data_IF_279543786867
#
_entry.id   IF_279543786867
#
_cell.length_a   1.000
_cell.length_b   1.000
_cell.length_c   1.000
_cell.angle_alpha   90.00
_cell.angle_beta   90.00
_cell.angle_gamma   90.00
#
_symmetry.space_group_name_H-M   'P 1'
#
loop_
_entity.id
_entity.type
_entity.pdbx_description
1 polymer ?
#
# COMPACT_ATOMS: atom_id res chain seq x y z
N UNK A 1 -75.35 34.58 -26.81
CA UNK A 1 -74.92 34.31 -24.72
C UNK A 1 -73.54 33.31 -25.41
N UNK A 2 -72.73 34.05 -25.04
CA UNK A 2 -71.34 33.86 -25.23
C UNK A 2 -70.36 33.24 -24.22
N UNK A 3 -70.15 31.83 -23.95
CA UNK A 3 -69.43 31.49 -22.81
C UNK A 3 -67.93 31.87 -23.26
N UNK A 4 -67.06 32.01 -22.40
CA UNK A 4 -65.80 32.67 -22.07
C UNK A 4 -65.24 31.75 -21.13
N UNK A 5 -64.49 30.85 -22.30
CA UNK A 5 -63.56 29.65 -21.13
C UNK A 5 -62.51 30.32 -20.56
N UNK A 6 -62.54 30.17 -19.43
CA UNK A 6 -61.32 30.42 -18.66
C UNK A 6 -59.98 29.49 -18.71
N UNK A 7 -59.46 29.48 -19.22
CA UNK A 7 -58.23 28.39 -19.46
C UNK A 7 -57.02 28.44 -18.36
N UNK A 8 -57.42 28.13 -17.03
CA UNK A 8 -56.48 28.39 -15.91
C UNK A 8 -55.01 27.70 -16.73
N UNK A 9 -53.97 28.43 -16.74
CA UNK A 9 -52.70 27.54 -16.87
C UNK A 9 -52.06 27.36 -15.50
N UNK A 10 -51.96 25.67 -15.21
CA UNK A 10 -51.45 25.39 -13.73
C UNK A 10 -49.78 25.67 -14.07
N UNK A 11 -49.08 26.60 -13.74
CA UNK A 11 -47.60 26.71 -13.82
C UNK A 11 -47.61 25.53 -13.02
N UNK A 12 -46.42 24.95 -13.92
CA UNK A 12 -45.90 23.21 -13.11
C UNK A 12 -44.12 24.10 -12.40
N UNK A 13 -44.60 24.20 -11.29
CA UNK A 13 -43.40 24.77 -10.53
C UNK A 13 -42.57 23.32 -10.81
N UNK A 14 -41.47 23.12 -11.37
CA UNK A 14 -40.28 22.35 -11.75
C UNK A 14 -39.82 21.97 -10.25
N UNK A 15 -40.02 21.26 -9.32
CA UNK A 15 -39.14 20.46 -8.46
C UNK A 15 -38.20 20.49 -8.54
N UNK A 16 -36.92 21.48 -7.30
CA UNK A 16 -35.70 21.85 -7.83
C UNK A 16 -35.55 20.42 -7.45
N UNK A 17 -34.66 19.66 -8.14
CA UNK A 17 -33.70 18.47 -8.44
C UNK A 17 -32.39 18.48 -7.47
N UNK A 18 -32.17 18.60 -6.11
CA UNK A 18 -31.27 18.87 -5.47
C UNK A 18 -30.12 17.48 -5.44
N UNK A 19 -28.82 17.94 -5.40
CA UNK A 19 -27.87 17.00 -5.39
C UNK A 19 -28.06 16.90 -4.03
N UNK A 20 -27.63 15.29 -3.91
CA UNK A 20 -27.38 14.61 -2.20
C UNK A 20 -26.23 14.69 -1.88
N UNK A 21 -25.98 15.02 -0.88
CA UNK A 21 -24.58 14.70 -0.22
C UNK A 21 -25.40 13.93 1.06
N UNK A 22 -24.95 12.36 0.93
CA UNK A 22 -25.26 10.83 1.25
C UNK A 22 -24.33 10.48 2.22
N UNK A 23 -23.12 10.78 2.44
CA UNK A 23 -22.23 10.11 3.71
C UNK A 23 -21.07 11.22 3.17
N UNK A 24 -20.31 10.76 4.43
CA UNK A 24 -19.40 11.55 4.78
C UNK A 24 -18.12 10.94 5.41
N UNK A 25 -16.98 10.59 4.81
CA UNK A 25 -16.06 9.53 5.46
C UNK A 25 -14.51 10.98 5.82
N UNK A 26 -13.62 10.19 6.79
CA UNK A 26 -12.87 10.74 6.98
C UNK A 26 -11.88 10.47 7.71
N UNK A 27 -10.87 10.77 7.10
CA UNK A 27 -9.07 9.83 7.29
C UNK A 27 -7.81 11.15 7.84
N UNK A 28 -7.29 10.53 8.84
CA UNK A 28 -6.36 11.56 9.20
C UNK A 28 -5.30 10.67 8.73
N UNK A 29 -3.88 11.61 7.71
CA UNK A 29 -2.50 10.88 7.78
C UNK A 29 -1.83 11.57 8.71
N UNK A 30 -0.40 11.79 8.61
CA UNK A 30 -0.11 12.34 9.82
C UNK A 30 1.09 14.25 8.86
N UNK A 31 -0.21 14.48 8.19
CA UNK A 31 0.84 15.38 7.22
C UNK A 31 -0.94 16.36 6.74
N UNK A 32 -2.06 15.49 6.70
CA UNK A 32 -3.50 16.06 6.68
C UNK A 32 -4.65 15.18 7.23
N UNK A 33 -5.33 15.70 7.67
CA UNK A 33 -7.24 15.45 7.55
C UNK A 33 -7.61 15.91 6.45
N UNK A 34 -7.91 14.39 5.48
CA UNK A 34 -9.10 14.61 4.64
C UNK A 34 -10.50 14.05 4.72
N UNK A 35 -11.66 14.63 4.10
CA UNK A 35 -12.99 14.86 4.12
C UNK A 35 -13.27 14.25 2.82
N UNK A 36 -14.16 13.32 2.27
CA UNK A 36 -15.23 12.81 1.22
C UNK A 36 -16.39 12.83 1.74
N UNK A 37 -16.70 13.89 0.37
CA UNK A 37 -18.27 13.56 0.97
C UNK A 37 -18.83 12.88 -0.28
N UNK A 38 -19.80 12.21 -0.60
CA UNK A 38 -20.21 11.22 -1.15
C UNK A 38 -21.38 11.81 -1.89
N UNK A 39 -21.50 12.38 -3.47
CA UNK A 39 -22.18 13.35 -3.89
C UNK A 39 -22.74 12.50 -4.69
N UNK A 40 -24.75 12.96 -4.89
CA UNK A 40 -25.42 12.16 -5.81
C UNK A 40 -24.53 12.32 -7.52
N UNK A 41 -24.49 13.94 -7.80
CA UNK A 41 -24.04 14.12 -8.83
C UNK A 41 -23.10 14.97 -9.07
N UNK A 42 -21.99 15.56 -10.11
CA UNK A 42 -21.31 16.92 -10.08
C UNK A 42 -21.64 18.14 -9.47
N UNK A 43 -20.97 18.49 -8.36
CA UNK A 43 -21.83 19.59 -7.84
C UNK A 43 -20.47 20.73 -8.00
N UNK A 44 -21.39 22.35 -7.93
CA UNK A 44 -20.41 23.37 -8.02
C UNK A 44 -20.06 23.78 -6.55
N UNK A 45 -18.69 24.27 -5.71
CA UNK A 45 -18.34 24.63 -4.61
C UNK A 45 -17.89 25.49 -4.58
N UNK A 46 -17.82 26.59 -3.33
CA UNK A 46 -16.57 27.11 -2.91
C UNK A 46 -16.29 27.49 -1.40
N UNK A 47 -15.65 27.31 -1.30
CA UNK A 47 -14.35 27.50 -0.14
C UNK A 47 -13.56 29.12 0.73
N UNK A 48 -13.81 29.25 1.79
CA UNK A 48 -13.36 29.97 2.35
C UNK A 48 -12.97 29.83 3.99
N UNK A 49 -12.06 30.55 4.73
CA UNK A 49 -11.75 30.51 5.91
C UNK A 49 -12.49 32.03 6.66
N UNK A 50 -12.35 31.69 7.67
CA UNK A 50 -13.07 32.53 8.62
C UNK A 50 -12.44 32.62 9.89
N UNK A 51 -11.63 33.70 10.59
CA UNK A 51 -11.10 33.99 11.83
C UNK A 51 -11.91 34.50 12.76
N UNK A 52 -11.29 33.63 13.95
CA UNK A 52 -11.84 34.30 15.47
C UNK A 52 -13.25 33.90 15.89
N UNK A 53 -13.86 32.54 16.21
CA UNK A 53 -12.91 31.85 15.82
C UNK A 53 -12.16 30.93 14.41
N UNK A 54 -11.46 30.15 14.42
CA UNK A 54 -10.87 29.75 12.97
C UNK A 54 -12.12 29.04 12.94
N UNK A 55 -12.24 29.17 11.17
CA UNK A 55 -13.31 27.98 10.60
C UNK A 55 -13.45 28.27 9.18
N UNK A 56 -13.43 26.38 8.16
CA UNK A 56 -13.27 26.73 7.41
C UNK A 56 -14.74 26.12 6.80
N UNK A 57 -15.26 27.13 5.71
CA UNK A 57 -16.74 27.33 5.00
C UNK A 57 -16.90 26.97 4.18
N UNK A 58 -17.55 25.67 3.71
CA UNK A 58 -18.25 25.12 1.62
C UNK A 58 -19.19 25.33 1.86
N UNK A 59 -19.52 26.01 0.77
CA UNK A 59 -20.78 26.48 -0.06
C UNK A 59 -20.69 25.39 -0.88
N UNK A 60 -21.99 24.45 -1.23
CA UNK A 60 -22.47 23.52 -2.31
C UNK A 60 -23.57 24.24 -2.72
N UNK A 61 -23.26 24.55 -4.45
CA UNK A 61 -24.23 24.51 -4.84
C UNK A 61 -25.33 23.88 -5.28
N UNK A 62 -26.72 24.17 -5.07
CA UNK A 62 -28.11 23.33 -5.50
C UNK A 62 -28.05 21.74 -4.44
N UNK A 63 -27.84 21.80 -3.27
CA UNK A 63 -26.95 20.83 -2.61
C UNK A 63 -28.07 20.58 -1.47
N UNK A 64 -28.56 19.37 -1.04
CA UNK A 64 -28.89 19.17 0.80
C UNK A 64 -28.19 17.92 1.21
N UNK A 65 -28.06 18.15 2.22
CA UNK A 65 -27.61 16.78 3.06
C UNK A 65 -28.79 15.52 3.16
N UNK A 66 -28.38 14.71 2.78
CA UNK A 66 -29.22 13.21 3.07
C UNK A 66 -29.06 12.10 4.38
N UNK A 67 -27.47 12.53 4.54
CA UNK A 67 -26.79 11.57 5.65
C UNK A 67 -26.83 12.67 6.97
N UNK A 68 -25.69 12.21 7.86
CA UNK A 68 -25.19 12.76 9.18
C UNK A 68 -23.76 12.77 8.80
N UNK A 69 -23.25 13.74 10.06
CA UNK A 69 -21.86 14.26 10.19
C UNK A 69 -21.90 13.24 12.02
N UNK A 70 -22.47 13.12 12.02
CA UNK A 70 -22.55 12.05 13.32
C UNK A 70 -21.95 10.74 13.18
N UNK A 71 -20.62 10.41 14.37
CA UNK A 71 -19.88 9.05 14.26
C UNK A 71 -18.39 9.49 13.77
N UNK A 72 -18.24 10.46 13.17
CA UNK A 72 -16.97 10.82 12.61
C UNK A 72 -16.21 11.16 14.11
N UNK A 73 -14.78 10.38 13.61
CA UNK A 73 -13.97 10.32 14.62
C UNK A 73 -12.90 11.61 14.33
N UNK A 74 -13.61 12.73 15.13
CA UNK A 74 -12.73 13.77 15.26
C UNK A 74 -11.45 14.10 15.88
N UNK A 75 -11.10 12.92 16.85
CA UNK A 75 -9.77 13.46 17.49
C UNK A 75 -8.88 13.29 16.89
N UNK A 76 -7.95 13.99 16.98
CA UNK A 76 -6.63 14.29 16.51
C UNK A 76 -6.30 15.04 15.65
N UNK A 77 -7.84 15.30 14.98
CA UNK A 77 -7.78 16.13 14.00
C UNK A 77 -7.77 17.52 13.81
N UNK A 78 -7.96 18.78 13.45
CA UNK A 78 -8.05 20.00 13.80
C UNK A 78 -9.50 20.42 13.33
N UNK A 79 -10.60 19.38 13.31
CA UNK A 79 -11.65 20.10 13.23
C UNK A 79 -12.06 19.39 14.67
N UNK A 80 -12.70 20.41 15.25
CA UNK A 80 -13.35 20.26 16.70
C UNK A 80 -15.31 20.15 16.02
N UNK A 81 -15.42 20.15 15.49
CA UNK A 81 -17.08 20.38 15.05
C UNK A 81 -17.14 20.67 13.97
N UNK A 82 -18.53 20.12 12.76
CA UNK A 82 -18.36 20.39 11.43
C UNK A 82 -19.95 20.36 12.13
N UNK A 83 -20.84 21.40 11.03
CA UNK A 83 -21.70 22.10 11.31
C UNK A 83 -22.32 22.57 9.95
N UNK A 84 -24.05 22.14 9.74
CA UNK A 84 -24.58 22.64 8.36
C UNK A 84 -25.92 23.41 8.34
N UNK A 85 -25.80 23.91 7.52
CA UNK A 85 -27.28 24.71 7.20
C UNK A 85 -27.38 24.71 6.08
N UNK A 86 -29.04 25.23 5.51
CA UNK A 86 -29.20 25.87 4.42
C UNK A 86 -28.97 26.91 3.91
N UNK A 87 -28.14 27.56 2.80
CA UNK A 87 -28.09 28.76 2.47
C UNK A 87 -28.32 28.87 1.21
N UNK A 88 -29.32 30.18 0.94
CA UNK A 88 -29.87 30.77 -0.24
C UNK A 88 -31.00 30.04 -0.71
N UNK A 89 -31.96 29.11 0.19
CA UNK A 89 -32.77 28.45 0.06
C UNK A 89 -32.54 26.99 -0.43
N UNK A 90 -31.70 27.17 -1.48
CA UNK A 90 -31.04 26.00 -2.24
C UNK A 90 -29.72 25.55 -1.98
N UNK A 91 -28.42 26.04 -1.56
CA UNK A 91 -27.28 25.86 -1.60
C UNK A 91 -27.52 24.98 -0.03
N UNK A 92 -26.54 24.15 0.38
CA UNK A 92 -25.90 23.79 1.97
C UNK A 92 -24.80 24.48 1.69
N UNK A 93 -25.01 25.03 3.14
CA UNK A 93 -23.02 25.64 3.63
C UNK A 93 -23.30 24.27 4.51
N UNK A 94 -22.06 23.45 4.78
CA UNK A 94 -20.86 23.13 6.14
C UNK A 94 -19.84 23.98 6.38
N UNK A 95 -19.77 23.80 7.71
CA UNK A 95 -19.04 24.63 8.38
C UNK A 95 -18.30 23.78 9.09
N UNK A 96 -16.52 23.94 9.58
CA UNK A 96 -15.51 23.26 10.20
C UNK A 96 -15.17 24.30 10.77
N UNK A 97 -15.66 24.15 12.39
CA UNK A 97 -14.96 24.52 13.42
C UNK A 97 -13.76 24.09 13.71
N UNK A 98 -12.86 24.49 13.25
CA UNK A 98 -10.99 24.56 13.84
C UNK A 98 -10.67 24.81 15.16
N UNK A 99 -9.30 23.90 15.88
CA UNK A 99 -8.87 24.12 16.72
C UNK A 99 -7.75 25.39 15.93
N UNK A 100 -7.38 25.17 14.84
CA UNK A 100 -6.17 26.19 14.38
C UNK A 100 -6.15 26.77 12.96
N UNK A 101 -5.60 27.68 12.35
CA UNK A 101 -5.42 28.33 11.32
C UNK A 101 -5.28 27.00 10.39
N UNK A 102 -5.27 25.93 9.95
CA UNK A 102 -4.95 25.42 8.46
C UNK A 102 -4.88 25.54 6.98
N UNK A 103 -4.27 25.19 6.38
CA UNK A 103 -4.54 25.48 4.86
C UNK A 103 -5.13 24.39 4.29
N UNK A 104 -6.21 24.56 3.49
CA UNK A 104 -7.18 23.57 2.72
C UNK A 104 -6.91 24.06 0.98
N UNK A 105 -7.67 22.54 0.89
CA UNK A 105 -7.39 22.49 -0.56
C UNK A 105 -8.95 21.63 -0.33
N UNK A 106 -9.48 21.84 -1.71
CA UNK A 106 -11.36 20.98 -2.62
C UNK A 106 -10.88 20.85 -3.82
N UNK A 107 -11.60 19.82 -4.05
CA UNK A 107 -11.78 19.09 -5.43
C UNK A 107 -12.53 17.94 -5.48
N UNK A 108 -13.26 17.92 -6.94
CA UNK A 108 -14.45 17.22 -7.45
C UNK A 108 -13.53 15.94 -7.71
N UNK A 109 -14.03 14.78 -6.99
CA UNK A 109 -13.36 13.45 -8.12
C UNK A 109 -14.42 13.01 -8.98
N UNK A 110 -14.33 12.60 -10.17
CA UNK A 110 -15.50 11.56 -10.92
C UNK A 110 -15.64 10.26 -10.82
N UNK A 111 -17.03 9.91 -10.65
CA UNK A 111 -17.80 7.96 -10.36
C UNK A 111 -16.08 7.42 -11.02
N UNK A 112 -15.88 6.58 -10.16
CA UNK A 112 -15.10 5.67 -10.70
C UNK A 112 -15.66 3.69 -10.25
N UNK A 113 -14.80 2.70 -10.52
CA UNK A 113 -15.98 1.15 -10.19
C UNK A 113 -16.37 1.04 -8.90
N UNK A 114 -15.97 1.87 -7.81
CA UNK A 114 -15.73 1.82 -6.50
C UNK A 114 -17.01 2.83 -5.82
N UNK A 115 -16.89 3.89 -6.01
CA UNK A 115 -17.22 5.28 -5.74
C UNK A 115 -17.75 5.78 -7.26
N UNK A 116 -18.98 6.40 -6.26
CA UNK A 116 -19.76 7.74 -7.49
C UNK A 116 -19.07 9.00 -7.34
N UNK A 117 -19.77 10.20 -7.39
CA UNK A 117 -18.99 11.61 -7.30
C UNK A 117 -18.31 12.24 -6.22
N UNK A 118 -17.49 12.85 -5.98
CA UNK A 118 -17.07 12.68 -4.93
C UNK A 118 -16.53 14.20 -4.34
N UNK A 119 -17.27 15.01 -3.31
CA UNK A 119 -16.39 16.17 -3.25
C UNK A 119 -15.18 16.05 -1.60
N UNK A 120 -13.72 15.93 -2.41
CA UNK A 120 -12.65 16.23 -1.13
C UNK A 120 -12.77 17.14 -0.47
N UNK A 121 -12.18 17.22 0.14
CA UNK A 121 -11.61 18.31 1.00
C UNK A 121 -10.48 17.89 1.84
N UNK A 122 -9.44 18.55 2.21
CA UNK A 122 -7.91 18.05 2.66
C UNK A 122 -7.60 19.45 3.43
N UNK A 123 -7.30 19.45 4.83
CA UNK A 123 -7.07 20.54 5.60
C UNK A 123 -5.67 19.75 5.95
N UNK A 124 -4.65 20.57 5.86
CA UNK A 124 -3.36 20.36 5.70
C UNK A 124 -2.58 21.13 7.15
N UNK A 125 -1.69 20.26 8.17
CA UNK A 125 -0.92 20.69 8.84
C UNK A 125 0.12 21.63 8.95
N UNK A 126 -0.10 22.34 10.00
CA UNK A 126 0.82 23.23 9.75
C UNK A 126 2.47 22.93 9.45
N UNK A 127 2.92 23.27 8.53
CA UNK A 127 4.36 22.59 8.12
C UNK A 127 5.20 22.97 9.37
N UNK A 128 5.41 24.42 10.07
CA UNK A 128 5.99 24.63 11.20
C UNK A 128 6.21 24.20 12.49
N UNK A 129 4.98 22.91 12.69
CA UNK A 129 5.12 21.98 13.16
C UNK A 129 5.65 20.47 13.00
N UNK A 130 5.83 20.02 11.84
CA UNK A 130 6.36 19.04 11.43
C UNK A 130 7.76 18.82 12.59
N UNK A 131 8.46 18.04 13.21
CA UNK A 131 9.52 18.21 14.04
C UNK A 131 10.34 18.39 12.62
N UNK A 132 11.34 19.01 13.36
CA UNK A 132 12.91 19.55 12.52
C UNK A 132 13.18 18.07 12.28
N UNK A 133 13.62 17.38 11.06
CA UNK A 133 14.75 16.34 10.54
C UNK A 133 16.01 16.47 11.94
N UNK A 134 15.90 15.84 12.86
CA UNK A 134 16.82 15.75 13.58
C UNK A 134 18.33 15.03 12.79
N UNK A 135 18.71 16.59 12.67
CA UNK A 135 20.00 16.46 11.99
C UNK A 135 21.15 15.58 12.93
N UNK A 136 20.80 14.37 12.67
CA UNK A 136 21.80 13.05 13.49
C UNK A 136 22.77 13.14 12.86
N UNK A 137 24.14 13.58 13.62
CA UNK A 137 25.67 13.59 13.67
C UNK A 137 25.63 12.40 12.99
N UNK A 138 26.20 12.34 11.75
CA UNK A 138 26.68 10.75 11.22
C UNK A 138 27.19 9.60 11.84
N UNK A 139 26.48 8.94 12.57
CA UNK A 139 26.94 7.82 13.61
C UNK A 139 28.11 7.55 13.21
N UNK A 140 29.26 7.99 13.94
CA UNK A 140 30.73 6.98 14.53
C UNK A 140 30.40 5.45 14.18
N UNK A 141 30.00 4.86 13.20
CA UNK A 141 29.99 3.08 13.43
C UNK A 141 29.21 2.65 12.02
N UNK A 142 28.71 1.34 12.09
CA UNK A 142 28.53 0.98 11.05
C UNK A 142 26.58 1.14 11.35
N UNK A 143 25.71 1.54 10.93
CA UNK A 143 24.43 1.46 10.60
C UNK A 143 23.28 -0.04 10.08
N UNK A 144 22.15 -0.12 10.45
CA UNK A 144 21.03 -0.82 10.55
C UNK A 144 20.44 -0.89 8.84
N UNK A 145 20.37 -1.90 8.62
CA UNK A 145 19.85 -2.07 7.45
C UNK A 145 18.47 -1.51 7.56
N UNK A 146 18.26 -0.45 6.22
CA UNK A 146 16.50 -0.15 6.32
C UNK A 146 15.57 -0.84 5.22
N UNK A 147 14.22 -1.16 5.85
CA UNK A 147 13.46 -1.91 5.26
C UNK A 147 12.56 -1.01 4.98
N UNK A 148 12.28 -0.27 4.14
CA UNK A 148 10.53 0.34 3.73
C UNK A 148 9.58 -0.56 3.53
N UNK A 149 8.54 -0.65 4.42
CA UNK A 149 7.54 -1.54 4.29
C UNK A 149 6.18 -0.81 4.14
N UNK A 150 5.70 -1.58 2.52
CA UNK A 150 4.63 -0.26 1.94
C UNK A 150 3.20 -1.43 2.27
N UNK A 151 2.35 -0.94 3.15
CA UNK A 151 0.62 -1.54 3.17
C UNK A 151 0.46 -0.76 1.89
N UNK A 152 -0.18 -1.55 1.30
CA UNK A 152 -0.73 -1.68 -0.42
C UNK A 152 -2.08 -0.95 0.09
N UNK A 153 -2.88 0.11 -0.61
CA UNK A 153 -4.07 0.37 -0.47
C UNK A 153 -4.39 1.68 0.88
N UNK A 154 -5.55 1.77 1.11
CA UNK A 154 -5.92 2.92 2.62
C UNK A 154 -6.43 4.21 2.04
N UNK A 155 -7.25 4.57 3.73
CA UNK A 155 -7.73 5.75 3.31
C UNK A 155 -9.52 5.18 2.24
N UNK A 156 -9.56 5.97 1.36
CA UNK A 156 -10.31 6.37 0.26
C UNK A 156 -10.07 5.30 -0.43
N UNK A 157 -8.68 4.39 -0.78
CA UNK A 157 -8.84 3.02 -1.83
C UNK A 157 -9.05 2.13 -0.68
N UNK A 158 -10.11 1.10 -0.76
CA UNK A 158 -10.21 -0.26 -0.02
C UNK A 158 -9.14 -1.28 -0.31
N UNK A 159 -8.78 -1.08 -1.77
CA UNK A 159 -8.57 -2.34 -2.67
C UNK A 159 -9.20 -3.43 -2.77
N UNK A 160 -8.96 -4.67 -2.91
CA UNK A 160 -9.78 -5.79 -3.02
C UNK A 160 -10.57 -6.09 -1.98
N UNK A 161 -12.10 -6.23 -2.28
CA UNK A 161 -13.10 -6.69 -1.51
C UNK A 161 -13.09 -7.89 -1.16
N UNK A 162 -12.69 -8.42 0.18
CA UNK A 162 -12.59 -9.63 0.73
C UNK A 162 -14.07 -10.67 0.67
N UNK A 163 -13.57 -11.87 -0.09
CA UNK A 163 -14.64 -12.60 0.30
C UNK A 163 -15.64 -13.31 1.43
N UNK A 164 -16.70 -12.71 1.70
CA UNK A 164 -17.29 -12.39 2.87
C UNK A 164 -17.23 -11.03 3.73
N UNK A 165 -16.71 -9.81 3.06
CA UNK A 165 -16.81 -8.55 3.04
C UNK A 165 -15.06 -8.00 4.11
N UNK A 166 -14.95 -7.37 4.41
CA UNK A 166 -13.80 -6.34 4.40
C UNK A 166 -12.96 -6.21 3.18
N UNK A 167 -12.01 -5.53 3.34
CA UNK A 167 -11.44 -4.81 2.43
C UNK A 167 -9.39 -5.00 2.78
N UNK A 168 -9.30 -5.33 1.61
CA UNK A 168 -7.68 -5.58 1.74
C UNK A 168 -6.91 -4.84 2.46
N UNK A 169 -6.80 -3.21 2.21
CA UNK A 169 -6.24 -2.11 3.02
C UNK A 169 -5.45 -2.50 4.33
N UNK A 170 -6.91 -3.38 5.21
CA UNK A 170 -6.80 -3.99 6.58
C UNK A 170 -5.72 -4.90 6.71
N UNK A 171 -5.61 -5.82 5.85
CA UNK A 171 -5.01 -6.87 5.80
C UNK A 171 -3.69 -6.65 5.84
N UNK A 172 -3.12 -6.10 4.50
CA UNK A 172 -1.57 -5.72 4.30
C UNK A 172 -1.33 -4.73 5.32
N UNK A 173 -2.02 -3.90 5.55
CA UNK A 173 -1.67 -2.77 7.20
C UNK A 173 -1.29 -4.04 8.37
N UNK A 174 -2.19 -4.89 9.05
CA UNK A 174 -2.06 -5.97 9.39
C UNK A 174 -0.76 -6.73 9.27
N UNK A 175 -0.23 -7.23 7.93
CA UNK A 175 1.03 -7.89 8.06
C UNK A 175 1.98 -6.97 7.78
N UNK A 176 1.90 -5.55 7.42
CA UNK A 176 3.11 -4.55 7.27
C UNK A 176 3.59 -4.27 8.73
N UNK A 177 2.88 -4.34 10.08
CA UNK A 177 3.25 -4.20 11.22
C UNK A 177 3.70 -4.98 11.91
N UNK A 178 3.05 -6.30 11.81
CA UNK A 178 3.74 -7.95 11.88
C UNK A 178 5.72 -8.10 11.28
N UNK A 179 5.26 -7.68 10.00
CA UNK A 179 6.61 -7.80 9.11
C UNK A 179 7.98 -6.22 9.99
N UNK A 180 7.14 -5.08 10.36
CA UNK A 180 8.02 -4.15 11.18
C UNK A 180 8.25 -4.62 12.58
N UNK A 181 7.50 -5.40 13.44
CA UNK A 181 7.30 -6.16 14.61
C UNK A 181 8.43 -6.98 14.60
N UNK A 182 8.77 -7.98 13.41
CA UNK A 182 9.89 -8.57 13.51
C UNK A 182 11.34 -8.26 12.73
N UNK A 183 11.22 -7.21 12.01
CA UNK A 183 12.45 -6.24 11.59
C UNK A 183 12.70 -6.13 12.87
N UNK A 184 12.24 -4.79 13.54
CA UNK A 184 12.46 -4.14 14.94
C UNK A 184 13.52 -5.06 15.77
N UNK A 185 13.05 -6.49 16.45
CA UNK A 185 13.61 -7.64 16.78
C UNK A 185 14.85 -8.01 16.63
N UNK A 186 15.06 -7.73 15.17
CA UNK A 186 15.97 -8.27 14.76
C UNK A 186 17.45 -7.49 14.90
N UNK A 187 18.38 -7.54 15.61
CA UNK A 187 20.13 -6.42 15.53
C UNK A 187 19.99 -6.45 13.92
N UNK A 188 20.50 -5.10 13.76
CA UNK A 188 21.14 -4.66 12.34
C UNK A 188 20.22 -4.20 11.66
N UNK A 189 18.82 -4.03 12.13
CA UNK A 189 17.70 -4.12 10.79
C UNK A 189 16.79 -3.08 11.49
N UNK A 190 16.17 -1.93 10.76
CA UNK A 190 15.35 -0.87 11.39
C UNK A 190 14.85 -0.66 10.23
N UNK A 191 12.76 -1.66 10.46
CA UNK A 191 11.63 -1.16 9.52
C UNK A 191 11.70 0.10 9.54
N UNK A 192 10.70 0.83 8.33
CA UNK A 192 10.26 2.10 8.24
C UNK A 192 8.89 1.81 7.49
N UNK A 193 7.91 1.67 7.96
CA UNK A 193 6.29 1.60 7.34
C UNK A 193 6.03 2.77 6.59
N UNK A 194 5.56 2.69 5.66
CA UNK A 194 5.39 3.75 4.78
C UNK A 194 3.83 4.20 5.10
N UNK A 195 2.87 3.18 5.70
CA UNK A 195 1.75 3.91 6.09
C UNK A 195 1.53 3.27 8.03
N UNK A 196 1.42 4.14 8.68
CA UNK A 196 1.20 3.59 9.75
C UNK A 196 -0.27 3.46 10.68
N UNK A 197 -1.06 3.53 9.31
CA UNK A 197 -2.82 3.89 9.80
C UNK A 197 -3.56 3.68 8.57
N UNK A 198 -4.86 3.59 8.49
CA UNK A 198 -5.79 3.88 7.52
C UNK A 198 -6.17 4.97 6.99
N UNK A 199 -4.77 5.51 6.25
CA UNK A 199 -5.26 6.82 5.16
C UNK A 199 -4.21 6.04 3.94
N UNK A 200 -4.54 7.24 2.91
CA UNK A 200 -4.04 6.80 1.04
C UNK A 200 -3.06 7.89 1.42
N UNK A 201 -1.59 7.33 0.53
CA UNK A 201 -0.88 7.45 0.46
C UNK A 201 -0.58 7.39 -1.23
N UNK A 202 0.25 8.03 -2.20
CA UNK A 202 0.05 7.83 -3.48
C UNK A 202 1.19 7.00 -3.74
N UNK A 203 1.37 6.75 -4.79
CA UNK A 203 2.01 5.65 -5.25
C UNK A 203 3.46 6.13 -5.13
N UNK A 204 3.85 7.70 -5.86
CA UNK A 204 5.10 8.01 -6.24
C UNK A 204 6.01 8.47 -4.66
N UNK A 205 4.80 9.17 -3.47
CA UNK A 205 5.20 9.32 -2.42
C UNK A 205 5.86 7.93 -1.42
N UNK A 206 4.59 6.84 -1.25
CA UNK A 206 5.70 5.78 -1.22
C UNK A 206 6.89 5.25 -1.00
N UNK A 207 7.42 5.44 -2.38
CA UNK A 207 8.69 5.35 -2.79
C UNK A 207 9.79 6.71 -2.52
N UNK A 208 8.85 7.40 -2.50
CA UNK A 208 10.07 9.14 -1.89
C UNK A 208 10.08 8.82 -0.47
N UNK A 209 8.94 8.10 -0.02
CA UNK A 209 9.31 8.19 1.61
C UNK A 209 10.57 6.75 1.83
N UNK A 210 10.44 5.87 1.01
CA UNK A 210 11.66 4.92 1.33
C UNK A 210 13.22 5.40 0.91
N UNK A 211 13.04 6.62 0.19
CA UNK A 211 14.49 7.56 -0.30
C UNK A 211 14.88 8.22 0.84
N UNK A 212 13.47 9.19 1.00
CA UNK A 212 14.00 9.97 2.20
C UNK A 212 14.15 9.02 3.97
N UNK A 213 14.16 7.80 3.97
CA UNK A 213 14.45 6.96 4.48
C UNK A 213 15.86 6.58 4.88
N UNK A 214 16.99 6.23 3.75
CA UNK A 214 17.23 6.02 3.17
C UNK A 214 17.21 4.39 2.86
N UNK A 215 16.17 3.72 2.50
CA UNK A 215 15.96 2.05 2.34
C UNK A 215 17.09 1.67 1.77
N UNK A 216 16.87 0.34 2.44
CA UNK A 216 17.78 -0.81 1.49
C UNK A 216 17.36 -1.55 0.69
N UNK A 217 15.87 -1.78 1.22
CA UNK A 217 14.75 -2.88 0.46
C UNK A 217 12.95 -2.06 0.59
N UNK A 218 12.89 -1.82 -0.37
CA UNK A 218 11.30 -1.44 -0.29
C UNK A 218 10.40 -2.91 -0.58
N UNK A 219 9.47 -2.98 -0.07
CA UNK A 219 8.23 -4.09 -0.05
C UNK A 219 6.94 -3.76 0.16
N UNK A 220 6.39 -3.62 -1.28
CA UNK A 220 4.62 -3.38 -0.76
C UNK A 220 4.27 -4.58 -0.61
N UNK A 221 3.05 -4.95 0.22
CA UNK A 221 2.33 -5.83 0.54
C UNK A 221 0.81 -5.37 -0.07
N UNK A 222 0.49 -6.66 -0.68
CA UNK A 222 -0.90 -6.68 -1.57
C UNK A 222 -1.92 -7.89 -0.91
N UNK A 223 -2.91 -8.29 -1.27
CA UNK A 223 -3.60 -9.43 -1.42
C UNK A 223 -5.02 -9.28 -1.79
N UNK A 224 -4.59 -8.86 -3.71
CA UNK A 224 -5.72 -8.77 -4.43
C UNK A 224 -6.74 -9.36 -4.49
N UNK A 225 -7.47 -9.22 -5.68
CA UNK A 225 -8.67 -9.46 -6.37
C UNK A 225 -8.67 -9.98 -7.65
N UNK A 226 -9.65 -10.85 -7.61
CA UNK A 226 -8.91 -11.49 -9.07
C UNK A 226 -11.05 -12.05 -9.74
N UNK A 227 -10.53 -12.13 -10.41
CA UNK A 227 -12.39 -12.01 -11.03
C UNK A 227 -12.67 -13.48 -11.10
N UNK A 228 -11.89 -14.79 -11.49
CA UNK A 228 -12.50 -15.43 -10.97
C UNK A 228 -11.52 -15.99 -9.31
N UNK A 229 -12.83 -16.49 -9.10
CA UNK A 229 -12.84 -16.59 -7.52
C UNK A 229 -12.15 -18.02 -7.33
N UNK A 230 -11.68 -18.71 -8.81
CA UNK A 230 -10.79 -20.39 -7.91
C UNK A 230 -9.35 -19.76 -8.06
N UNK A 231 -8.69 -18.29 -8.63
CA UNK A 231 -7.88 -17.71 -8.32
C UNK A 231 -7.12 -18.02 -7.11
N UNK A 232 -5.71 -18.72 -6.60
CA UNK A 232 -5.61 -18.71 -5.48
C UNK A 232 -3.82 -18.99 -5.45
N UNK A 233 -2.68 -18.72 -4.48
CA UNK A 233 -1.67 -19.17 -4.05
C UNK A 233 -1.03 -17.55 -4.08
N UNK A 234 0.03 -16.95 -3.65
CA UNK A 234 0.96 -15.97 -2.89
C UNK A 234 1.88 -16.04 -4.52
N UNK A 235 1.90 -14.56 -4.67
CA UNK A 235 2.81 -14.28 -5.76
C UNK A 235 4.54 -13.11 -5.32
N UNK A 236 5.20 -12.89 -5.68
CA UNK A 236 6.16 -11.90 -6.17
C UNK A 236 6.64 -11.60 -7.32
N UNK A 237 6.79 -10.29 -7.28
CA UNK A 237 6.83 -9.37 -8.12
C UNK A 237 7.79 -8.40 -7.68
N UNK A 238 8.79 -8.08 -9.21
CA UNK A 238 9.55 -7.14 -9.53
C UNK A 238 9.39 -6.25 -10.60
N UNK A 239 9.91 -5.12 -10.67
CA UNK A 239 9.58 -3.66 -11.97
C UNK A 239 9.94 -4.65 -13.33
N UNK A 240 9.71 -4.30 -14.08
CA UNK A 240 9.84 -4.68 -15.91
C UNK A 240 9.87 -3.15 -16.10
N UNK A 241 10.65 -3.09 -17.11
CA UNK A 241 10.73 -2.12 -18.03
C UNK A 241 10.44 -1.91 -19.74
N UNK A 242 10.18 -3.23 -19.81
CA UNK A 242 10.10 -4.10 -21.30
C UNK A 242 9.04 -4.82 -21.43
N UNK A 243 7.63 -4.47 -20.61
CA UNK A 243 6.55 -5.31 -20.50
C UNK A 243 6.28 -6.33 -19.17
N UNK A 244 5.09 -7.19 -19.15
CA UNK A 244 4.80 -7.73 -18.45
C UNK A 244 5.24 -9.64 -18.82
N UNK A 245 5.78 -10.42 -18.22
CA UNK A 245 6.09 -11.52 -17.90
C UNK A 245 4.65 -12.44 -18.20
N UNK A 246 3.77 -11.88 -17.95
CA UNK A 246 2.33 -12.58 -17.67
C UNK A 246 1.36 -11.93 -18.17
N UNK A 247 0.20 -12.01 -18.59
CA UNK A 247 -1.29 -11.56 -18.77
C UNK A 247 -1.93 -11.21 -17.33
N UNK A 248 -1.38 -12.07 -16.31
CA UNK A 248 -1.93 -12.01 -14.80
C UNK A 248 -0.79 -10.96 -14.57
N UNK A 249 0.32 -10.85 -14.32
CA UNK A 249 1.15 -9.87 -14.00
C UNK A 249 0.66 -8.07 -14.63
N UNK A 250 0.72 -8.28 -15.87
CA UNK A 250 0.42 -7.21 -16.82
C UNK A 250 -1.30 -6.79 -15.95
N UNK A 251 -2.23 -7.33 -15.78
CA UNK A 251 -3.43 -6.77 -15.02
C UNK A 251 -3.76 -6.31 -14.13
N UNK A 252 -2.26 -6.98 -13.25
CA UNK A 252 -2.61 -6.69 -11.91
C UNK A 252 -1.61 -5.34 -11.67
N UNK A 253 -0.61 -5.01 -12.46
CA UNK A 253 0.15 -3.93 -12.58
C UNK A 253 -0.62 -2.82 -12.84
N UNK A 254 -1.67 -2.76 -14.34
CA UNK A 254 -2.41 -2.04 -14.35
C UNK A 254 -3.74 -1.60 -13.34
N UNK A 255 -4.08 -2.62 -12.70
CA UNK A 255 -5.22 -2.55 -11.36
C UNK A 255 -4.61 -1.45 -10.38
N UNK A 256 -3.10 -1.91 -9.86
CA UNK A 256 -2.63 -1.21 -8.96
C UNK A 256 -1.96 -0.09 -9.55
N UNK A 257 -1.45 0.34 -10.65
CA UNK A 257 -1.42 1.86 -10.51
C UNK A 257 -2.30 2.80 -10.64
N UNK A 258 -3.58 1.58 -10.76
CA UNK A 258 -5.31 2.53 -11.05
C UNK A 258 -5.45 3.18 -9.20
N UNK A 259 -4.31 3.13 -8.52
CA UNK A 259 -4.99 3.18 -7.03
C UNK A 259 -5.29 4.90 -6.57
N UNK A 260 -4.24 5.62 -7.53
CA UNK A 260 -4.19 7.02 -7.31
C UNK A 260 -4.85 7.46 -7.89
N UNK A 261 -5.80 7.24 -9.10
CA UNK A 261 -7.63 7.53 -9.38
C UNK A 261 -8.41 7.22 -8.47
N UNK A 262 -8.50 6.10 -7.68
CA UNK A 262 -9.68 6.04 -6.27
C UNK A 262 -9.20 6.43 -5.19
N UNK A 263 -7.43 6.52 -4.78
CA UNK A 263 -7.08 7.48 -3.66
C UNK A 263 -7.77 8.82 -3.95
N UNK A 264 -7.93 9.61 -5.13
CA UNK A 264 -7.83 11.05 -5.11
C UNK A 264 -7.05 11.77 -5.01
N UNK A 265 -5.92 11.78 -5.53
CA UNK A 265 -4.66 12.00 -6.05
C UNK A 265 -4.05 11.91 -7.15
N UNK A 266 -5.22 11.72 -8.55
CA UNK A 266 -4.86 11.38 -9.66
C UNK A 266 -5.00 12.83 -10.23
N UNK A 267 -5.04 14.12 -10.20
CA UNK A 267 -5.19 15.34 -10.74
C UNK A 267 -3.97 15.79 -11.27
N UNK A 268 -2.48 15.13 -10.95
CA UNK A 268 -1.40 15.55 -11.38
C UNK A 268 -0.78 14.22 -12.34
N UNK A 269 -1.14 14.16 -13.28
CA UNK A 269 -0.60 13.18 -14.36
C UNK A 269 0.90 14.28 -14.85
N UNK A 270 1.80 14.27 -13.81
CA UNK A 270 3.07 14.32 -14.26
C UNK A 270 3.62 13.32 -15.53
N UNK A 271 3.50 13.76 -16.32
CA UNK A 271 3.86 13.07 -17.50
C UNK A 271 5.29 12.52 -17.28
N UNK A 272 5.79 11.57 -17.73
CA UNK A 272 7.26 10.87 -17.65
C UNK A 272 8.05 12.25 -18.71
N UNK A 273 8.26 13.29 -17.68
CA UNK A 273 9.59 13.94 -18.64
C UNK A 273 10.79 13.77 -17.62
N UNK A 274 11.38 12.14 -18.41
CA UNK A 274 12.46 11.95 -17.75
C UNK A 274 13.51 12.65 -18.19
N UNK A 275 14.60 13.56 -17.71
CA UNK A 275 15.16 13.99 -18.73
C UNK A 275 16.84 13.26 -18.63
N UNK A 276 16.88 13.58 -20.62
CA UNK A 276 17.23 12.46 -20.88
C UNK A 276 18.79 12.40 -20.47
N UNK A 277 19.04 13.51 -19.99
CA UNK A 277 20.64 13.47 -19.69
C UNK A 277 21.03 12.72 -18.45
N UNK A 278 20.34 12.20 -18.00
CA UNK A 278 20.57 11.32 -16.76
C UNK A 278 20.90 9.96 -16.63
N UNK A 279 20.21 9.70 -18.58
CA UNK A 279 20.51 8.03 -18.75
C UNK A 279 21.10 7.34 -18.83
N UNK A 280 22.39 7.28 -18.99
CA UNK A 280 23.34 6.33 -19.34
C UNK A 280 23.73 5.35 -17.45
N UNK A 281 23.81 6.40 -16.29
CA UNK A 281 24.71 5.99 -15.46
C UNK A 281 22.96 5.43 -14.48
N UNK A 282 21.55 6.28 -14.84
CA UNK A 282 20.53 6.21 -14.17
C UNK A 282 20.22 4.79 -14.71
N UNK A 283 20.40 3.75 -15.91
CA UNK A 283 20.36 2.49 -16.17
C UNK A 283 21.00 1.66 -15.93
N UNK A 284 22.53 1.90 -15.57
CA UNK A 284 23.09 0.76 -14.87
C UNK A 284 22.94 1.06 -13.10
N UNK A 285 22.54 1.81 -12.59
CA UNK A 285 21.82 2.00 -11.78
C UNK A 285 20.65 0.77 -11.27
N UNK A 286 19.75 0.99 -12.68
CA UNK A 286 18.18 0.47 -12.87
C UNK A 286 18.79 -1.09 -12.79
N UNK A 287 19.78 -1.34 -13.26
CA UNK A 287 20.32 -2.84 -13.79
C UNK A 287 20.55 -3.54 -12.56
N UNK A 288 21.18 -3.08 -11.76
CA UNK A 288 21.92 -3.86 -10.63
C UNK A 288 20.51 -3.88 -9.31
N UNK A 289 19.65 -2.85 -9.61
CA UNK A 289 18.68 -3.07 -8.35
C UNK A 289 17.74 -3.88 -9.01
N UNK A 290 17.30 -4.16 -10.35
CA UNK A 290 16.38 -4.75 -10.74
C UNK A 290 17.08 -6.09 -10.50
N UNK A 291 18.34 -6.62 -10.55
CA UNK A 291 19.30 -7.82 -10.28
C UNK A 291 18.95 -8.19 -8.62
N UNK A 292 19.10 -6.93 -7.62
CA UNK A 292 18.81 -6.88 -6.61
C UNK A 292 17.36 -7.80 -5.77
N UNK A 293 16.45 -6.61 -6.85
CA UNK A 293 14.60 -7.19 -6.48
C UNK A 293 14.78 -8.47 -6.84
N UNK A 294 15.28 -8.93 -7.90
CA UNK A 294 14.95 -10.55 -8.22
C UNK A 294 15.23 -11.66 -7.49
N UNK A 295 16.71 -11.37 -7.12
CA UNK A 295 17.72 -12.11 -5.71
C UNK A 295 16.37 -12.03 -5.09
N UNK A 296 16.31 -10.63 -4.03
CA UNK A 296 15.31 -10.85 -2.69
C UNK A 296 14.43 -11.14 -2.94
N UNK A 297 13.44 -11.22 -4.17
CA UNK A 297 12.08 -11.64 -4.46
C UNK A 297 11.67 -13.07 -4.47
N UNK A 298 12.98 -13.83 -4.81
CA UNK A 298 13.34 -15.48 -5.26
C UNK A 298 13.30 -15.85 -3.90
N UNK A 299 14.03 -15.12 -2.64
CA UNK A 299 14.07 -15.53 -1.17
C UNK A 299 12.70 -15.37 -0.82
N UNK A 300 11.96 -14.41 -0.99
CA UNK A 300 10.67 -14.30 -0.09
C UNK A 300 9.76 -14.92 -0.65
N UNK A 301 9.60 -15.51 -2.10
CA UNK A 301 8.96 -16.10 -2.86
C UNK A 301 8.97 -17.89 -2.29
N UNK A 302 10.12 -18.21 -2.31
CA UNK A 302 10.85 -19.94 -1.65
C UNK A 302 9.95 -19.78 -0.18
N UNK A 303 10.34 -18.59 0.91
CA UNK A 303 9.57 -18.54 2.19
C UNK A 303 8.28 -18.46 2.21
N UNK A 304 7.74 -17.85 1.43
CA UNK A 304 6.19 -17.97 1.19
C UNK A 304 5.69 -19.30 0.21
N UNK A 305 6.11 -20.21 -0.20
CA UNK A 305 6.05 -21.34 -0.55
C UNK A 305 6.20 -22.50 0.54
N UNK A 306 6.72 -22.26 1.57
CA UNK A 306 6.41 -23.14 2.88
C UNK A 306 5.21 -23.07 3.44
N UNK A 307 4.32 -21.63 3.44
CA UNK A 307 3.05 -21.58 4.08
C UNK A 307 2.31 -21.60 3.11
N UNK A 308 2.13 -21.51 1.87
CA UNK A 308 1.18 -21.09 1.04
C UNK A 308 1.36 -21.62 -0.24
N UNK A 309 0.44 -22.12 -0.79
CA UNK A 309 0.25 -22.34 -2.31
C UNK A 309 1.06 -21.60 -3.25
N UNK A 310 1.88 -21.55 -4.07
CA UNK A 310 2.23 -20.07 -4.61
C UNK A 310 1.11 -20.61 -6.47
N UNK A 311 1.29 -19.21 -6.56
CA UNK A 311 0.30 -18.80 -8.12
C UNK A 311 1.09 -19.09 -8.86
N UNK A 312 2.76 -18.63 -8.86
CA UNK A 312 4.01 -18.63 -9.98
C UNK A 312 5.28 -18.84 -8.61
N UNK A 313 6.16 -20.37 -9.40
CA UNK A 313 6.82 -20.67 -8.85
C UNK A 313 8.40 -19.50 -9.06
N UNK A 314 8.13 -18.69 -9.55
CA UNK A 314 8.64 -17.34 -9.85
C UNK A 314 8.15 -16.45 -9.77
N UNK A 315 9.73 -15.13 -9.87
CA UNK A 315 9.24 -13.80 -9.39
C UNK A 315 8.71 -13.68 -10.81
N UNK A 316 7.74 -12.86 -10.99
CA UNK A 316 6.68 -12.35 -12.26
C UNK A 316 7.26 -10.95 -12.03
N UNK A 317 7.50 -10.27 -13.32
CA UNK A 317 7.46 -8.48 -13.90
C UNK A 317 6.80 -8.09 -14.60
N UNK A 318 6.19 -6.71 -14.04
CA UNK A 318 5.60 -5.77 -14.70
C UNK A 318 5.82 -4.60 -14.41
N UNK A 319 5.09 -3.29 -14.88
CA UNK A 319 5.57 -1.92 -14.84
C UNK A 319 4.69 -1.22 -13.62
N UNK A 320 4.70 -1.95 -12.21
CA UNK A 320 4.35 -1.11 -11.38
C UNK A 320 4.89 -0.20 -10.70
N UNK A 321 3.66 0.66 -10.61
CA UNK A 321 4.36 2.42 -10.36
C UNK A 321 4.85 2.76 -9.32
N UNK A 322 4.38 1.64 -7.92
CA UNK A 322 4.92 2.14 -6.93
C UNK A 322 6.79 1.17 -6.71
N UNK A 323 6.76 0.18 -7.41
CA UNK A 323 8.14 -0.23 -7.57
C UNK A 323 8.96 0.74 -8.58
N UNK A 324 8.98 1.55 -9.31
CA UNK A 324 9.63 2.14 -9.55
C UNK A 324 10.65 3.57 -9.37
N UNK A 325 12.04 2.83 -8.36
CA UNK A 325 13.01 3.20 -7.50
C UNK A 325 14.11 3.16 -8.35
N UNK A 326 15.36 3.96 -8.55
CA UNK A 326 16.07 3.75 -9.43
C UNK A 326 17.68 3.04 -8.64
N UNK A 327 17.76 3.29 -6.98
CA UNK A 327 18.26 3.26 -6.53
C UNK A 327 17.71 2.04 -4.91
N UNK A 328 16.90 1.46 -4.79
CA UNK A 328 16.05 0.88 -4.32
C UNK A 328 15.79 -0.44 -4.66
N UNK A 329 16.06 -1.58 -4.71
CA UNK A 329 15.88 -2.79 -4.45
C UNK A 329 14.31 -3.19 -4.40
N UNK A 330 13.63 -3.30 -4.71
CA UNK A 330 11.52 -3.13 -4.80
C UNK A 330 11.10 -4.18 -5.30
N UNK A 331 9.96 -4.88 -4.41
CA UNK A 331 9.32 -5.93 -4.75
C UNK A 331 8.13 -5.53 -4.44
N UNK A 332 6.75 -6.28 -5.06
CA UNK A 332 5.60 -6.41 -4.49
C UNK A 332 5.33 -7.75 -4.32
N UNK A 333 4.70 -8.17 -2.69
CA UNK A 333 4.40 -9.57 -2.71
C UNK A 333 2.53 -9.85 -2.24
N UNK A 334 1.93 -9.94 -3.52
CA UNK A 334 0.67 -10.27 -3.26
C UNK A 334 1.02 -11.98 -2.51
N UNK A 335 -0.52 -11.65 -1.09
CA UNK A 335 -0.02 -12.69 0.18
C UNK A 335 -0.67 -13.68 -0.37
N UNK A 336 -1.59 -13.63 -1.28
CA UNK A 336 -3.05 -14.70 -1.59
C UNK A 336 -4.00 -13.44 -2.29
N UNK A 337 -4.77 -13.96 -3.07
CA UNK A 337 -6.35 -13.83 -3.74
C UNK A 337 -7.51 -13.31 -2.55
N UNK A 338 -7.64 -12.15 -2.29
CA UNK A 338 -8.59 -12.34 -1.01
C UNK A 338 -10.36 -12.53 -1.38
N UNK A 339 -10.14 -12.21 -2.56
CA UNK A 339 -11.42 -12.76 -3.77
C UNK A 339 -12.05 -14.60 -3.57
N UNK A 340 -11.27 -15.17 -3.27
CA UNK A 340 -11.12 -16.63 -3.31
C UNK A 340 -11.53 -16.91 -1.47
N UNK A 341 -12.52 -17.93 -1.60
CA UNK A 341 -13.49 -18.16 0.35
C UNK A 341 -12.18 -17.95 0.89
N UNK A 342 -11.77 -19.56 1.07
CA UNK A 342 -10.49 -19.72 1.16
C UNK A 342 -9.31 -18.94 1.53
N UNK A 343 -8.77 -18.49 0.84
CA UNK A 343 -7.61 -17.26 1.31
C UNK A 343 -8.32 -16.50 2.03
N UNK A 344 -9.37 -15.76 1.74
CA UNK A 344 -9.71 -14.89 2.77
C UNK A 344 -9.98 -14.96 3.86
N UNK A 345 -9.93 -16.31 4.24
CA UNK A 345 -11.08 -16.61 5.26
C UNK A 345 -8.93 -16.53 5.91
N UNK A 346 -8.35 -17.14 6.00
CA UNK A 346 -6.65 -17.35 5.66
C UNK A 346 -6.24 -16.03 6.20
N UNK A 347 -6.44 -15.30 5.19
CA UNK A 347 -5.68 -13.53 4.84
C UNK A 347 -6.70 -12.94 6.21
N UNK A 348 -7.86 -13.36 6.92
CA UNK A 348 -8.40 -12.24 7.87
C UNK A 348 -7.73 -12.88 9.41
N UNK A 349 -6.96 -14.18 9.36
CA UNK A 349 -6.54 -14.51 10.13
C UNK A 349 -5.22 -13.85 11.19
N UNK A 350 -5.33 -13.53 12.19
CA UNK A 350 -3.50 -13.06 12.65
C UNK A 350 -2.91 -13.83 12.81
N UNK A 351 -3.52 -15.32 13.08
CA UNK A 351 -2.32 -16.17 12.86
C UNK A 351 -1.40 -16.42 11.78
N UNK A 352 -2.45 -16.48 10.62
CA UNK A 352 -2.13 -16.35 8.97
C UNK A 352 -1.02 -14.80 8.36
N UNK A 353 -1.46 -14.15 9.24
CA UNK A 353 -1.06 -12.86 8.93
C UNK A 353 0.41 -13.07 9.27
N UNK A 354 0.83 -13.11 10.84
CA UNK A 354 2.30 -13.33 11.79
C UNK A 354 2.74 -14.65 10.68
N UNK A 355 2.45 -15.56 10.21
CA UNK A 355 2.94 -16.50 9.48
C UNK A 355 3.80 -16.10 7.60
N UNK A 356 2.73 -15.14 7.01
CA UNK A 356 3.34 -14.36 6.01
C UNK A 356 4.00 -13.39 6.34
N UNK A 357 3.95 -12.70 7.51
CA UNK A 357 5.09 -11.37 7.53
C UNK A 357 6.34 -12.35 7.94
N UNK A 358 6.35 -13.38 8.60
CA UNK A 358 7.78 -13.96 9.12
C UNK A 358 8.42 -14.78 8.31
N UNK A 359 7.57 -14.93 7.00
CA UNK A 359 7.86 -15.58 5.44
C UNK A 359 8.76 -14.70 4.76
N UNK A 360 8.10 -13.45 5.00
CA UNK A 360 9.06 -12.19 3.48
C UNK A 360 10.00 -11.85 4.73
N UNK A 361 9.87 -11.40 6.40
CA UNK A 361 10.79 -11.59 6.94
C UNK A 361 12.14 -12.60 6.73
N UNK A 362 11.91 -13.42 6.48
CA UNK A 362 13.38 -14.68 6.21
C UNK A 362 13.34 -14.60 5.28
N UNK A 363 13.36 -14.30 4.18
CA UNK A 363 13.70 -14.21 2.90
C UNK A 363 13.89 -13.11 2.91
N UNK A 364 13.66 -11.53 3.06
CA UNK A 364 14.60 -10.80 3.05
C UNK A 364 15.86 -10.82 3.86
N UNK A 365 15.82 -11.39 5.24
CA UNK A 365 16.79 -11.64 6.03
C UNK A 365 17.84 -12.50 5.72
N UNK A 366 17.75 -14.04 5.16
CA UNK A 366 18.71 -14.37 4.17
C UNK A 366 19.41 -13.67 3.12
N UNK A 367 18.42 -12.71 1.78
CA UNK A 367 19.49 -12.66 1.48
C UNK A 367 20.44 -11.01 1.96
N UNK A 368 20.01 -10.42 2.69
CA UNK A 368 20.93 -9.22 3.45
C UNK A 368 22.24 -10.06 4.50
N UNK A 369 22.16 -11.23 4.78
CA UNK A 369 23.12 -11.98 5.17
C UNK A 369 23.41 -12.54 4.21
N UNK A 370 23.32 -12.46 3.02
CA UNK A 370 24.32 -13.15 2.28
C UNK A 370 25.40 -11.87 1.29
N UNK A 371 24.28 -10.36 1.35
CA UNK A 371 24.63 -9.31 0.42
C UNK A 371 24.24 -8.26 1.41
N UNK A 372 24.96 -8.01 2.07
CA UNK A 372 24.95 -6.62 3.10
C UNK A 372 25.29 -5.54 2.56
N UNK A 373 24.64 -4.32 2.45
CA UNK A 373 25.29 -3.50 2.43
C UNK A 373 26.69 -2.95 2.74
N UNK A 374 27.57 -2.52 2.69
CA UNK A 374 28.74 -2.16 2.88
C UNK A 374 29.10 -1.73 4.42
N UNK A 375 28.49 -0.36 4.27
CA UNK A 375 28.12 0.40 5.61
C UNK A 375 27.28 -0.05 6.86
N UNK A 376 26.41 -1.48 6.52
CA UNK A 376 25.94 -1.58 8.02
C UNK A 376 26.36 -2.55 8.87
N UNK A 377 25.70 -2.65 9.95
CA UNK A 377 26.26 -3.57 10.91
C UNK A 377 26.90 -5.03 10.71
N UNK A 378 25.25 -5.43 9.67
CA UNK A 378 25.59 -7.03 9.26
C UNK A 378 26.68 -7.24 8.18
N UNK A 379 27.29 -6.08 7.60
CA UNK A 379 27.70 -6.46 6.99
C UNK A 379 29.51 -6.30 7.94
N UNK A 380 29.48 -5.72 8.79
CA UNK A 380 30.47 -5.67 9.18
C UNK A 380 30.96 -7.54 9.99
N UNK A 381 29.35 -7.48 10.87
CA UNK A 381 29.80 -9.11 11.36
C UNK A 381 29.46 -10.10 9.88
N UNK A 382 29.24 -9.86 8.91
CA UNK A 382 29.98 -10.90 7.99
C UNK A 382 31.74 -10.60 7.68
N UNK A 383 32.30 -9.63 7.72
CA UNK A 383 33.30 -9.62 7.74
C UNK A 383 34.39 -10.19 9.11
N UNK A 384 33.38 -9.83 10.11
CA UNK A 384 34.37 -10.29 11.23
C UNK A 384 34.04 -12.00 11.80
N UNK A 385 33.13 -12.81 10.95
CA UNK A 385 33.06 -13.61 11.67
C UNK A 385 32.00 -14.07 12.09
N UNK A 386 31.34 -13.00 13.20
CA UNK A 386 30.24 -13.13 13.86
C UNK A 386 28.98 -12.97 13.50
N UNK A 387 28.74 -13.30 12.33
CA UNK A 387 27.35 -13.28 11.97
C UNK A 387 26.99 -14.66 12.23
N UNK A 388 25.96 -14.83 12.83
CA UNK A 388 25.10 -16.38 13.13
C UNK A 388 24.15 -15.87 12.56
N UNK A 389 23.94 -16.89 11.43
CA UNK A 389 22.73 -16.72 10.71
C UNK A 389 22.02 -18.19 11.54
N UNK A 390 20.83 -17.99 11.67
CA UNK A 390 20.10 -19.10 12.38
C UNK A 390 19.70 -20.04 11.09
N UNK A 391 19.73 -21.36 10.70
CA UNK A 391 19.05 -21.94 9.49
C UNK A 391 18.00 -22.17 9.46
N UNK A 392 17.01 -21.48 8.46
CA UNK A 392 16.15 -21.70 7.68
C UNK A 392 15.69 -23.23 7.83
N UNK A 393 14.53 -23.08 8.37
CA UNK A 393 13.97 -25.15 8.10
C UNK A 393 12.11 -25.05 6.96
N UNK A 394 12.42 -25.94 5.81
CA UNK A 394 11.79 -26.21 5.26
C UNK A 394 10.65 -27.32 5.41
N UNK A 395 9.60 -27.43 4.93
CA UNK A 395 8.75 -28.76 5.23
C UNK A 395 8.86 -29.76 3.57
N UNK A 396 8.84 -30.64 3.62
CA UNK A 396 9.10 -31.01 1.92
C UNK A 396 7.93 -31.33 1.69
N UNK A 397 6.79 -30.24 0.25
CA UNK A 397 5.81 -30.98 -0.04
C UNK A 397 5.72 -31.78 -0.86
N UNK A 398 4.80 -33.03 -1.39
CA UNK A 398 4.32 -33.30 -2.68
C UNK A 398 4.51 -32.71 -3.84
N UNK A 399 5.76 -33.88 -4.91
CA UNK A 399 6.76 -33.18 -5.49
C UNK A 399 7.81 -32.47 -5.78
N UNK A 400 8.33 -31.99 -4.66
CA UNK A 400 9.22 -31.50 -3.99
C UNK A 400 10.37 -32.38 -4.48
N UNK A 401 11.82 -31.92 -5.11
CA UNK A 401 12.72 -32.72 -5.15
C UNK A 401 14.09 -32.18 -4.62
N UNK A 402 14.95 -33.31 -4.26
CA UNK A 402 16.47 -31.89 -3.34
C UNK A 402 16.94 -31.05 -4.27
N UNK A 403 17.24 -31.34 -5.32
CA UNK A 403 17.53 -30.66 -6.50
C UNK A 403 17.07 -29.01 -6.38
N UNK A 404 15.36 -28.77 -6.64
CA UNK A 404 14.56 -27.88 -6.95
C UNK A 404 14.55 -27.08 -5.30
N UNK A 405 14.50 -27.86 -3.97
CA UNK A 405 14.76 -27.08 -2.63
C UNK A 405 16.68 -26.67 -2.58
N UNK A 406 17.02 -26.81 -2.82
CA UNK A 406 18.31 -26.35 -3.26
C UNK A 406 18.45 -25.33 -4.31
N UNK A 407 17.84 -25.30 -5.26
CA UNK A 407 17.89 -24.21 -6.46
C UNK A 407 16.90 -22.94 -5.86
N UNK A 408 16.01 -23.67 -5.23
CA UNK A 408 15.00 -22.23 -4.42
C UNK A 408 15.47 -21.66 -3.51
N UNK A 409 16.30 -22.51 -2.68
CA UNK A 409 17.09 -21.52 -1.71
C UNK A 409 18.74 -21.08 -2.06
N UNK A 410 19.17 -21.08 -3.03
CA UNK A 410 20.21 -20.86 -4.02
C UNK A 410 21.36 -21.20 -2.68
N UNK A 411 21.22 -22.90 -2.54
CA UNK A 411 22.30 -23.28 -1.81
C UNK A 411 23.04 -24.66 -2.68
N UNK A 412 23.83 -25.39 -2.56
CA UNK A 412 24.54 -26.84 -3.37
C UNK A 412 23.64 -27.22 -2.57
N UNK A 413 23.44 -28.77 -3.43
CA UNK A 413 22.58 -29.42 -3.06
C UNK A 413 23.51 -30.67 -2.12
N UNK A 414 24.73 -30.31 -2.41
CA UNK A 414 25.41 -31.47 -1.33
C UNK A 414 25.78 -30.18 -0.06
N UNK A 415 25.65 -29.11 0.07
CA UNK A 415 25.38 -28.47 1.99
C UNK A 415 24.17 -29.17 2.31
N UNK A 416 23.14 -28.54 1.40
CA UNK A 416 21.67 -29.01 1.73
C UNK A 416 21.82 -30.36 2.42
N UNK A 417 22.19 -31.69 1.49
CA UNK A 417 22.18 -32.99 2.11
C UNK A 417 23.00 -32.83 3.34
N UNK A 418 24.42 -32.44 3.33
CA UNK A 418 25.52 -32.37 4.49
C UNK A 418 24.88 -32.06 5.86
N UNK A 419 24.28 -30.67 5.74
CA UNK A 419 23.60 -30.70 6.80
C UNK A 419 22.23 -30.99 7.27
N UNK A 420 21.20 -31.85 6.78
CA UNK A 420 20.42 -32.23 7.00
C UNK A 420 20.83 -34.16 7.14
N UNK A 421 22.04 -34.51 6.55
CA UNK A 421 22.68 -36.07 6.78
C UNK A 421 21.57 -36.87 6.09
N UNK A 422 21.35 -36.39 4.78
CA UNK A 422 20.95 -37.58 4.13
C UNK A 422 21.85 -38.11 3.03
N UNK A 423 21.51 -39.63 3.19
CA UNK A 423 23.07 -40.30 2.33
C UNK A 423 22.44 -40.19 0.87
N UNK A 424 21.57 -39.85 0.38
CA UNK A 424 21.25 -39.52 -0.97
C UNK A 424 19.56 -38.53 -1.26
N UNK A 425 20.42 -37.59 -2.45
CA UNK A 425 19.22 -36.96 -2.82
C UNK A 425 17.72 -37.96 -2.98
N UNK A 426 17.71 -38.85 -3.74
CA UNK A 426 16.22 -39.80 -3.32
C UNK A 426 15.54 -39.86 -2.02
N UNK A 427 16.63 -40.10 -1.07
CA UNK A 427 15.76 -39.96 0.30
C UNK A 427 14.95 -39.12 1.53
N UNK A 428 14.34 -38.57 0.32
CA UNK A 428 13.62 -37.46 1.24
C UNK A 428 12.07 -37.37 1.45
N UNK A 429 10.98 -37.10 2.32
CA UNK A 429 9.76 -38.01 2.33
C UNK A 429 8.77 -36.67 2.38
N UNK A 430 7.91 -36.47 1.88
CA UNK A 430 6.50 -35.63 2.67
C UNK A 430 6.23 -35.23 3.50
N UNK A 431 6.20 -33.98 3.89
CA UNK A 431 6.36 -34.13 5.90
C UNK A 431 7.52 -33.84 6.66
N UNK A 432 8.90 -34.06 5.69
CA UNK A 432 9.73 -34.14 6.54
C UNK A 432 10.67 -32.90 6.58
N UNK A 433 11.13 -32.44 7.46
CA UNK A 433 11.50 -31.08 7.95
C UNK A 433 13.19 -31.00 7.52
N UNK A 434 13.77 -30.32 6.65
CA UNK A 434 15.17 -29.96 6.07
C UNK A 434 15.35 -28.34 6.89
N UNK A 435 16.60 -28.77 7.42
CA UNK A 435 17.81 -27.68 7.63
C UNK A 435 17.87 -26.92 6.33
N UNK A 436 17.94 -25.82 6.22
CA UNK A 436 18.42 -24.56 5.09
C UNK A 436 19.31 -24.17 5.78
N UNK A 437 20.92 -24.63 5.08
CA UNK A 437 22.21 -23.79 5.27
C UNK A 437 22.32 -22.31 4.73
N UNK A 438 22.72 -21.66 5.03
CA UNK A 438 22.56 -19.99 5.07
C UNK A 438 24.02 -19.79 3.79
#
# INVERSE_FOLDING_TARGET
MLVVGFSVLKAQVAEAVYKLIKNVRLWRSPDKTRLVFDVSDAVEHNKFHLSNPSRLVIDVDGARLSGTFSGLQLKGTPIQKIRHGSRNQNDLRIVLDLSEKVASESFLLKPNATYGHRLVVDLFDDESRKPKPVVKQKPVGFRDIVVAIDAGHGGEDPGAIAYGGGYEKHVTLAIAKELAALLSREKGFRPVLVRTGDYYIDLRRRTQIARDSKADLFISIHADGFKDRRAKGASVFALSRSGATSETARWLAQKENASDQIGGEGGISLGDKDDVLAGVLLDLSMTSTLSSSLEVGNKVLANMGGINRLHKKQVEQAGFVVLKSPDIPSILVETGFITNPEEARKLKSSNHQKMVAKAIFNGAKSWFYKKPPPDTLVAKWKQDGTLKARPSRYVIKPGDTLSEIADQFDISMNDLRRVNRLSSANNIRVGQVLVIPN
#
